data_IF_186923237650
#
_entry.id   IF_186923237650
#
_cell.length_a   1.000
_cell.length_b   1.000
_cell.length_c   1.000
_cell.angle_alpha   90.00
_cell.angle_beta   90.00
_cell.angle_gamma   90.00
#
_symmetry.space_group_name_H-M   'P 1'
#
loop_
_entity.id
_entity.type
_entity.pdbx_description
1 polymer ?
#
# COMPACT_ATOMS: atom_id res chain seq x y z
N UNK A 1 -0.67 -7.75 -29.13
CA UNK A 1 -2.05 -7.50 -29.94
C UNK A 1 -2.23 -7.26 -31.45
N UNK A 2 -2.06 -7.65 -32.32
CA UNK A 2 -2.27 -7.35 -33.86
C UNK A 2 -4.14 -6.83 -33.38
N UNK A 3 -4.44 -6.04 -33.29
CA UNK A 3 -5.67 -5.82 -34.50
C UNK A 3 -7.04 -4.16 -33.11
N UNK A 4 -5.94 -4.00 -31.72
CA UNK A 4 -6.24 -3.14 -31.10
C UNK A 4 -5.22 -1.87 -31.48
N UNK A 5 -5.90 -0.49 -31.48
CA UNK A 5 -5.20 0.71 -31.30
C UNK A 5 -4.59 0.83 -30.36
N UNK A 6 -3.17 0.38 -30.17
CA UNK A 6 -2.32 0.53 -29.51
C UNK A 6 -2.48 1.54 -28.73
N UNK A 7 -3.79 3.15 -28.70
CA UNK A 7 -3.74 4.06 -27.90
C UNK A 7 -5.08 3.84 -26.97
N UNK A 8 -6.14 2.60 -27.25
CA UNK A 8 -6.98 2.49 -26.33
C UNK A 8 -6.57 1.14 -26.00
N UNK A 9 -5.28 0.48 -25.79
CA UNK A 9 -5.25 -0.55 -25.13
C UNK A 9 -4.54 0.01 -23.86
N UNK A 10 -3.54 1.35 -23.99
CA UNK A 10 -2.51 1.19 -22.99
C UNK A 10 -3.46 2.34 -21.90
N UNK A 11 -4.99 2.65 -22.51
CA UNK A 11 -5.55 3.63 -21.46
C UNK A 11 -6.46 2.02 -20.73
N UNK A 12 -6.90 1.08 -20.95
CA UNK A 12 -7.41 0.41 -20.37
C UNK A 12 -6.85 0.25 -18.88
N UNK A 13 -7.50 -0.21 -17.86
CA UNK A 13 -7.17 -0.73 -16.96
C UNK A 13 -6.23 -1.92 -16.41
N UNK A 14 -5.05 -1.73 -15.47
CA UNK A 14 -3.93 -3.27 -15.92
C UNK A 14 -4.50 -4.40 -15.88
N UNK A 15 -5.61 -4.74 -15.10
CA UNK A 15 -5.91 -5.80 -14.84
C UNK A 15 -6.75 -6.53 -16.14
N UNK A 16 -7.76 -5.27 -16.70
CA UNK A 16 -8.24 -5.69 -17.90
C UNK A 16 -7.27 -6.19 -19.11
N UNK A 17 -6.36 -5.31 -19.59
CA UNK A 17 -4.83 -5.71 -20.11
C UNK A 17 -5.16 -7.41 -19.87
N UNK A 18 -4.55 -7.40 -18.65
CA UNK A 18 -3.79 -8.46 -18.43
C UNK A 18 -4.69 -9.33 -18.48
N UNK A 19 -6.24 -9.82 -18.66
CA UNK A 19 -7.37 -10.89 -19.01
C UNK A 19 -7.05 -10.93 -20.21
N UNK A 20 -7.15 -9.61 -21.03
CA UNK A 20 -6.82 -9.66 -22.77
C UNK A 20 -6.12 -10.71 -23.28
N UNK A 21 -4.68 -10.42 -22.58
CA UNK A 21 -3.36 -11.36 -23.15
C UNK A 21 -3.64 -12.18 -22.84
N UNK A 22 -4.12 -12.99 -21.18
CA UNK A 22 -3.94 -14.11 -21.06
C UNK A 22 -5.15 -15.03 -21.89
N UNK A 23 -6.40 -14.39 -21.91
CA UNK A 23 -7.51 -14.72 -22.39
C UNK A 23 -7.00 -15.20 -24.77
N UNK A 24 -6.16 -14.05 -25.18
CA UNK A 24 -5.60 -14.95 -26.20
C UNK A 24 -4.19 -15.91 -26.41
N UNK A 25 -4.05 -16.33 -25.31
CA UNK A 25 -2.90 -17.34 -25.10
C UNK A 25 -3.73 -18.17 -24.52
N UNK A 26 -5.08 -18.45 -24.39
CA UNK A 26 -5.71 -19.53 -24.63
C UNK A 26 -5.73 -19.88 -23.06
N UNK A 27 -5.24 -18.84 -22.16
CA UNK A 27 -5.12 -19.36 -20.79
C UNK A 27 -6.73 -18.73 -20.00
N UNK A 28 -7.09 -19.82 -18.84
CA UNK A 28 -8.25 -18.85 -18.42
C UNK A 28 -8.20 -17.92 -17.54
N UNK A 29 -9.01 -16.88 -16.86
CA UNK A 29 -8.89 -15.70 -17.00
C UNK A 29 -10.01 -15.47 -15.49
N UNK A 30 -10.53 -16.85 -15.04
CA UNK A 30 -12.37 -16.53 -14.34
C UNK A 30 -11.36 -15.78 -13.09
N UNK A 31 -10.49 -16.27 -12.29
CA UNK A 31 -9.91 -15.28 -10.86
C UNK A 31 -9.21 -13.74 -11.02
N UNK A 32 -8.87 -13.50 -12.01
CA UNK A 32 -8.46 -12.43 -12.67
C UNK A 32 -8.28 -11.21 -11.58
N UNK A 33 -9.53 -10.71 -11.15
CA UNK A 33 -10.00 -9.72 -10.91
C UNK A 33 -10.21 -9.79 -9.03
N UNK A 34 -10.15 -11.52 -8.83
CA UNK A 34 -10.08 -11.97 -6.70
C UNK A 34 -9.10 -12.63 -7.11
N UNK A 35 -7.89 -12.11 -7.10
CA UNK A 35 -6.40 -12.62 -6.45
C UNK A 35 -6.86 -13.45 -5.35
N UNK A 36 -6.85 -14.15 -4.37
CA UNK A 36 -6.49 -15.30 -3.37
C UNK A 36 -5.17 -14.98 -3.12
N UNK A 37 -4.40 -14.34 -1.98
CA UNK A 37 -3.14 -14.25 -1.61
C UNK A 37 -3.22 -14.91 -0.21
N UNK A 38 -4.39 -15.76 0.37
CA UNK A 38 -4.42 -16.59 1.33
C UNK A 38 -3.27 -17.42 1.51
N UNK A 39 -2.85 -18.19 0.66
CA UNK A 39 -1.31 -19.31 0.62
C UNK A 39 -0.31 -18.67 0.62
N UNK A 40 -0.12 -17.44 0.87
CA UNK A 40 1.18 -16.67 0.88
C UNK A 40 1.16 -16.35 2.72
N UNK A 41 -0.16 -16.31 3.59
CA UNK A 41 -0.28 -15.88 4.97
C UNK A 41 0.75 -16.87 5.44
N UNK A 42 2.03 -16.46 6.34
CA UNK A 42 2.39 -17.39 7.56
C UNK A 42 2.46 -16.83 8.82
N UNK A 43 2.74 -17.79 9.49
CA UNK A 43 3.04 -17.11 11.13
C UNK A 43 4.19 -16.28 10.93
N UNK A 44 3.53 -14.87 11.52
CA UNK A 44 4.48 -13.78 11.87
C UNK A 44 4.52 -13.07 13.76
N UNK A 45 3.45 -14.06 14.35
CA UNK A 45 3.18 -13.86 15.61
C UNK A 45 4.29 -13.15 16.57
N UNK A 46 5.69 -13.65 16.34
CA UNK A 46 6.79 -13.52 16.72
C UNK A 46 7.17 -12.03 16.56
N UNK A 47 7.42 -11.83 15.15
CA UNK A 47 8.09 -10.70 14.55
C UNK A 47 7.05 -9.81 15.42
N UNK A 48 5.79 -10.02 15.20
CA UNK A 48 4.60 -9.05 16.05
C UNK A 48 5.08 -8.92 17.16
N UNK A 49 5.01 -9.64 17.65
CA UNK A 49 5.26 -9.01 19.81
C UNK A 49 5.69 -8.50 19.83
N UNK A 50 7.49 -8.74 19.02
CA UNK A 50 8.36 -8.31 19.26
C UNK A 50 8.59 -6.37 19.19
N UNK A 51 7.32 -6.21 18.18
CA UNK A 51 7.36 -4.84 18.19
C UNK A 51 5.68 -4.12 18.53
N UNK A 52 5.01 -4.70 19.00
CA UNK A 52 3.74 -3.85 19.23
C UNK A 52 3.07 -5.21 20.22
N UNK A 53 2.34 -5.21 21.18
CA UNK A 53 0.56 -5.38 21.79
C UNK A 53 -0.38 -4.97 21.29
N UNK A 54 -0.38 -3.72 20.41
CA UNK A 54 -1.38 -3.29 20.08
C UNK A 54 -2.20 -3.75 18.98
N UNK A 55 -3.36 -3.13 18.67
CA UNK A 55 -3.50 -3.09 16.68
C UNK A 55 -3.01 -1.84 16.01
N UNK A 56 -2.44 -1.85 14.92
CA UNK A 56 -1.42 -1.41 14.59
C UNK A 56 -1.87 -0.81 12.66
N UNK A 57 -0.99 0.78 12.53
CA UNK A 57 -1.78 0.75 11.39
C UNK A 57 -0.17 0.94 10.73
N UNK A 58 -0.01 0.57 9.48
CA UNK A 58 1.03 -0.27 8.69
C UNK A 58 0.97 1.06 7.50
N UNK A 59 2.46 1.91 7.15
CA UNK A 59 2.71 2.35 6.48
C UNK A 59 3.38 2.28 5.35
N UNK A 60 3.63 2.87 3.95
CA UNK A 60 4.32 2.26 3.38
C UNK A 60 4.65 3.87 2.60
N UNK A 61 5.82 4.86 3.31
CA UNK A 61 5.86 6.02 2.59
C UNK A 61 7.06 5.77 1.73
N UNK A 62 7.36 4.41 1.17
CA UNK A 62 8.92 4.15 0.37
C UNK A 62 8.45 4.09 -1.21
N UNK A 63 8.91 4.54 -1.99
CA UNK A 63 8.97 3.98 -3.56
C UNK A 63 10.18 4.10 -4.53
N UNK A 64 10.14 3.84 -5.46
CA UNK A 64 11.00 3.32 -6.34
C UNK A 64 12.17 4.73 -6.62
N UNK A 65 13.50 4.71 -6.41
CA UNK A 65 14.05 6.13 -6.70
C UNK A 65 14.27 6.27 -7.94
N UNK A 66 13.54 5.62 -8.92
CA UNK A 66 13.18 5.60 -10.53
C UNK A 66 11.70 6.43 -10.33
N UNK A 67 11.16 6.61 -9.53
CA UNK A 67 9.73 6.99 -9.51
C UNK A 67 9.53 8.66 -8.44
N UNK A 68 10.28 9.33 -7.88
CA UNK A 68 10.64 10.18 -6.68
C UNK A 68 9.09 11.04 -6.45
N UNK A 69 8.75 11.05 -7.94
CA UNK A 69 6.81 11.79 -7.59
C UNK A 69 5.86 11.11 -7.11
N UNK A 70 6.23 9.48 -7.36
CA UNK A 70 5.17 9.27 -6.05
C UNK A 70 5.53 9.02 -4.68
N UNK A 71 6.61 9.60 -4.10
CA UNK A 71 6.41 9.89 -2.51
C UNK A 71 6.04 11.23 -2.11
N UNK A 72 4.90 10.88 -1.16
CA UNK A 72 4.27 11.84 -0.44
C UNK A 72 5.21 12.36 0.75
N UNK A 73 5.42 13.66 0.77
CA UNK A 73 6.48 13.82 1.99
C UNK A 73 6.16 14.03 3.36
N UNK A 74 4.87 14.18 3.80
CA UNK A 74 4.75 14.35 4.71
C UNK A 74 4.48 13.09 5.81
N UNK A 75 4.54 11.95 5.91
CA UNK A 75 4.52 10.86 6.35
C UNK A 75 5.03 11.12 7.73
N UNK A 76 5.99 11.80 8.08
CA UNK A 76 6.69 12.13 9.12
C UNK A 76 5.41 12.85 10.21
N UNK A 77 4.61 14.05 9.68
CA UNK A 77 4.42 15.16 10.39
C UNK A 77 2.69 14.81 10.82
N UNK A 78 2.28 13.20 9.42
CA UNK A 78 1.02 12.38 9.65
C UNK A 78 0.99 11.33 10.80
N UNK A 79 2.21 11.20 10.86
CA UNK A 79 2.33 10.14 11.89
C UNK A 79 2.51 10.62 13.32
N UNK A 80 2.99 11.67 13.56
CA UNK A 80 2.57 12.55 14.51
C UNK A 80 1.49 12.70 15.34
N UNK A 81 0.81 13.53 13.53
CA UNK A 81 -1.04 14.10 14.08
C UNK A 81 -1.69 12.50 14.45
N UNK A 82 -1.63 11.29 13.94
CA UNK A 82 -2.47 10.04 14.22
C UNK A 82 -1.89 9.61 16.03
N UNK A 83 -0.43 9.75 16.12
CA UNK A 83 -0.01 9.69 17.46
C UNK A 83 -0.89 10.76 18.65
N UNK A 84 -0.33 11.52 18.60
CA UNK A 84 -1.74 12.86 19.00
C UNK A 84 -2.81 12.91 19.06
N UNK A 85 -4.06 11.73 18.37
CA UNK A 85 -4.99 12.09 17.94
C UNK A 85 -5.44 10.98 18.75
N UNK A 86 -4.96 9.92 18.42
CA UNK A 86 -5.33 7.97 18.97
C UNK A 86 -4.41 8.02 19.78
N UNK A 87 -3.87 8.82 20.65
CA UNK A 87 -2.42 8.32 21.78
C UNK A 87 -2.30 7.16 21.63
N UNK A 88 -2.30 6.26 22.43
CA UNK A 88 -1.82 4.48 22.72
C UNK A 88 -2.58 3.79 21.89
N UNK A 89 -3.82 3.85 21.36
CA UNK A 89 -4.89 3.05 20.74
C UNK A 89 -4.38 1.94 19.86
N UNK A 90 -3.47 3.01 18.82
CA UNK A 90 -2.74 2.15 17.81
C UNK A 90 -1.54 2.39 17.97
N UNK A 91 -0.33 1.56 17.29
CA UNK A 91 0.99 1.41 16.93
C UNK A 91 1.01 1.78 15.59
N UNK A 92 2.03 2.87 15.23
CA UNK A 92 2.49 3.06 13.75
C UNK A 92 3.77 2.36 13.53
N UNK A 93 3.33 1.54 12.57
CA UNK A 93 4.34 0.25 12.00
C UNK A 93 4.90 0.98 10.05
N UNK A 94 6.69 0.62 10.50
CA UNK A 94 6.82 1.05 9.01
C UNK A 94 7.46 -0.37 8.66
N UNK A 95 7.36 -1.20 7.36
CA UNK A 95 8.16 -2.34 6.81
C UNK A 95 8.99 -1.93 5.61
N UNK A 96 10.28 -1.50 5.85
CA UNK A 96 11.35 -1.31 4.81
C UNK A 96 11.48 -2.50 3.94
N UNK A 97 11.86 -1.54 3.14
CA UNK A 97 12.90 -2.26 1.97
C UNK A 97 14.09 -2.43 2.52
N UNK A 98 15.43 -3.12 1.80
CA UNK A 98 16.98 -3.12 1.99
C UNK A 98 17.55 -2.33 2.06
N UNK A 99 16.67 -1.12 1.49
CA UNK A 99 18.02 0.15 1.06
C UNK A 99 16.80 1.61 1.93
N UNK A 100 15.96 1.06 2.53
CA UNK A 100 14.96 1.97 2.90
C UNK A 100 14.94 2.58 4.22
N UNK A 101 15.93 1.75 5.18
CA UNK A 101 15.92 1.36 6.45
C UNK A 101 16.67 2.97 7.35
N UNK A 102 17.43 3.70 6.61
CA UNK A 102 17.60 4.42 7.17
C UNK A 102 17.00 5.77 7.31
N UNK A 103 15.97 5.83 6.56
CA UNK A 103 14.88 6.68 5.86
C UNK A 103 13.76 6.07 6.47
N UNK A 104 13.31 5.38 6.95
CA UNK A 104 12.30 4.48 8.02
C UNK A 104 12.67 5.38 8.93
N UNK A 105 13.67 5.12 9.59
CA UNK A 105 14.08 5.47 11.10
C UNK A 105 13.58 7.46 11.43
N UNK A 106 13.39 7.58 10.21
CA UNK A 106 13.34 9.59 10.66
C UNK A 106 11.58 9.93 10.34
N UNK A 107 10.64 8.39 10.25
CA UNK A 107 9.86 8.45 10.51
C UNK A 107 8.99 8.59 11.72
N UNK A 108 9.64 8.73 12.73
CA UNK A 108 8.84 8.39 14.09
C UNK A 108 7.41 6.94 14.25
N UNK A 109 7.84 6.15 12.98
CA UNK A 109 7.19 5.16 12.88
C UNK A 109 8.24 4.18 13.59
N UNK A 110 7.23 3.00 14.56
CA UNK A 110 7.70 1.66 14.92
C UNK A 110 8.82 1.01 13.35
N UNK A 111 9.80 0.89 13.23
CA UNK A 111 10.23 -0.23 12.23
C UNK A 111 10.18 -1.21 12.72
N UNK A 112 9.91 -2.60 11.63
CA UNK A 112 9.58 -3.71 11.49
C UNK A 112 10.72 -4.25 11.06
N UNK A 113 11.34 -5.17 11.78
CA UNK A 113 11.94 -6.26 10.83
C UNK A 113 12.15 -7.71 11.62
N UNK A 114 12.76 -8.39 10.77
CA UNK A 114 13.42 -9.88 10.93
C UNK A 114 14.29 -9.88 11.56
N UNK A 115 14.51 -10.04 12.76
CA UNK A 115 16.32 -10.32 13.10
C UNK A 115 17.27 -9.14 12.39
N UNK A 116 16.78 -7.93 12.47
CA UNK A 116 17.45 -6.96 12.09
C UNK A 116 17.48 -7.06 10.43
N UNK A 117 16.85 -7.53 9.48
CA UNK A 117 16.54 -7.81 8.48
C UNK A 117 15.27 -7.30 8.07
N UNK A 118 14.83 -6.61 6.63
CA UNK A 118 13.57 -6.36 5.74
C UNK A 118 12.69 -7.65 5.82
N UNK A 119 11.40 -7.53 6.01
CA UNK A 119 10.85 -8.90 5.80
C UNK A 119 11.05 -9.31 4.60
N UNK A 120 11.09 -10.59 4.33
CA UNK A 120 10.65 -11.30 3.28
C UNK A 120 9.14 -10.57 2.72
N UNK A 121 8.66 -11.04 1.12
CA UNK A 121 7.62 -11.00 0.56
C UNK A 121 6.60 -11.54 1.56
N UNK A 122 6.54 -12.73 1.78
CA UNK A 122 5.69 -13.56 2.37
C UNK A 122 5.28 -12.85 3.99
N UNK A 123 6.52 -12.51 4.18
CA UNK A 123 5.87 -11.74 5.76
C UNK A 123 5.94 -10.89 5.84
N UNK A 124 6.12 -9.91 4.76
CA UNK A 124 5.05 -8.55 4.49
C UNK A 124 3.39 -8.93 4.19
N UNK A 125 3.24 -9.38 3.47
CA UNK A 125 1.87 -10.46 2.68
C UNK A 125 1.41 -10.48 4.45
N UNK A 126 1.81 -11.51 5.21
CA UNK A 126 1.25 -11.67 6.43
C UNK A 126 0.92 -10.49 7.47
N UNK A 127 2.03 -9.51 7.22
CA UNK A 127 1.67 -8.30 8.36
C UNK A 127 1.09 -7.49 7.47
N UNK A 128 0.73 -7.36 6.23
CA UNK A 128 -0.48 -6.30 5.55
C UNK A 128 -1.57 -7.39 5.92
N UNK A 129 -1.67 -8.22 5.63
CA UNK A 129 -2.66 -8.54 6.47
C UNK A 129 -3.46 -8.67 8.20
N UNK A 130 -2.41 -8.97 9.18
CA UNK A 130 -2.28 -8.47 10.13
C UNK A 130 -2.95 -6.89 10.60
N UNK A 131 -2.71 -5.97 9.73
CA UNK A 131 -2.84 -4.84 10.03
C UNK A 131 -4.24 -4.16 10.38
N UNK A 132 -4.29 -3.31 11.06
CA UNK A 132 -5.90 -2.34 11.08
C UNK A 132 -6.18 -1.64 10.16
N UNK A 133 -5.37 -0.91 9.32
CA UNK A 133 -5.10 0.13 8.68
C UNK A 133 -3.44 0.18 8.04
N UNK A 134 -3.68 0.60 6.20
CA UNK A 134 -2.96 0.98 5.60
C UNK A 134 -3.20 1.97 4.59
N UNK A 135 -1.49 3.20 4.90
CA UNK A 135 -1.34 4.51 4.62
C UNK A 135 -0.28 4.22 3.15
N UNK A 136 -0.17 4.27 1.98
CA UNK A 136 0.67 3.82 1.50
C UNK A 136 0.93 5.01 -0.05
N UNK A 137 1.99 5.03 -0.62
CA UNK A 137 1.59 5.64 -2.07
C UNK A 137 1.84 4.69 -3.18
N UNK A 138 1.63 4.90 -4.16
CA UNK A 138 1.59 3.80 -5.30
C UNK A 138 2.76 3.03 -5.08
N UNK A 139 2.83 1.91 -4.68
CA UNK A 139 3.93 1.20 -4.31
C UNK A 139 3.31 -0.51 -4.46
N UNK A 140 4.12 -1.39 -4.61
CA UNK A 140 3.62 -3.03 -4.55
C UNK A 140 2.95 -3.31 -3.33
N UNK A 141 3.77 -3.03 -1.89
CA UNK A 141 2.80 -3.57 -0.62
C UNK A 141 1.16 -2.48 -0.83
N UNK A 142 1.10 -1.23 -1.41
CA UNK A 142 -0.14 -0.91 -1.88
C UNK A 142 -1.49 -1.79 -2.66
N UNK A 143 -0.78 -2.46 -3.78
CA UNK A 143 -1.47 -3.57 -4.34
C UNK A 143 -1.30 -4.32 -4.36
N UNK A 144 -0.97 -5.06 -2.93
CA UNK A 144 -1.24 -6.19 -1.95
C UNK A 144 -1.98 -6.04 -1.02
N UNK A 145 -2.44 -5.10 -0.12
CA UNK A 145 -3.25 -4.47 0.30
C UNK A 145 -4.31 -4.41 -0.40
N UNK A 146 -4.42 -3.66 -1.31
CA UNK A 146 -5.76 -4.20 -2.02
C UNK A 146 -5.97 -5.15 -2.33
N UNK A 147 -5.86 -6.31 -2.87
CA UNK A 147 -5.89 -7.72 -2.84
C UNK A 147 -6.47 -8.02 -2.06
N UNK A 148 -5.41 -8.17 -0.62
CA UNK A 148 -5.81 -9.18 0.79
C UNK A 148 -7.50 -7.84 1.25
N UNK A 149 -7.57 -6.99 0.54
CA UNK A 149 -9.08 -6.48 1.13
C UNK A 149 -8.74 -5.77 2.40
N UNK A 150 -7.51 -4.93 2.43
CA UNK A 150 -7.38 -4.44 3.85
C UNK A 150 -8.46 -2.99 3.47
N UNK A 151 -8.74 -2.40 4.44
CA UNK A 151 -8.74 -1.01 4.89
C UNK A 151 -7.36 -0.04 4.76
N UNK A 152 -7.71 0.53 4.30
CA UNK A 152 -6.77 1.69 3.49
C UNK A 152 -7.06 2.86 2.90
N UNK A 153 -5.74 3.34 2.64
CA UNK A 153 -5.99 4.74 1.59
C UNK A 153 -4.56 4.68 0.58
N UNK A 154 -4.50 4.93 -0.48
CA UNK A 154 -3.11 4.87 -1.30
C UNK A 154 -3.47 6.44 -2.32
N UNK A 155 -2.11 7.17 -1.85
CA UNK A 155 -1.61 8.21 -1.98
C UNK A 155 -1.24 8.15 -3.84
N UNK A 156 -2.11 9.16 -4.89
CA UNK A 156 -1.70 9.40 -6.05
C UNK A 156 -1.45 10.59 -6.31
N UNK A 157 -0.32 10.94 -7.09
CA UNK A 157 0.18 12.14 -7.94
C UNK A 157 -0.51 12.07 -9.77
N UNK A 158 0.31 13.10 -10.52
CA UNK A 158 -0.53 12.89 -11.65
C UNK A 158 0.44 11.46 -12.47
N UNK A 159 1.35 10.80 -12.17
CA UNK A 159 2.35 9.98 -12.78
C UNK A 159 1.07 8.78 -12.66
N UNK A 160 0.22 8.30 -12.49
CA UNK A 160 -0.73 7.53 -13.09
C UNK A 160 -2.50 7.86 -12.08
N UNK A 161 -2.88 6.85 -12.63
CA UNK A 161 -4.32 6.83 -11.79
C UNK A 161 -4.73 5.72 -11.23
N UNK A 162 -5.70 6.03 -9.83
CA UNK A 162 -5.90 4.61 -9.37
C UNK A 162 -6.98 3.42 -10.02
N UNK A 163 -7.34 4.27 -10.87
CA UNK A 163 -8.70 3.44 -12.20
C UNK A 163 -7.58 2.58 -12.91
N UNK A 164 -6.18 3.15 -13.52
CA UNK A 164 -5.51 2.45 -14.47
C UNK A 164 -4.73 1.28 -14.33
N UNK A 165 -4.19 1.38 -12.72
CA UNK A 165 -3.37 0.05 -11.77
C UNK A 165 -4.75 -0.89 -11.23
N UNK A 166 -6.03 -0.70 -11.24
CA UNK A 166 -6.98 -1.28 -11.01
C UNK A 166 -6.62 -1.58 -9.03
N UNK A 167 -6.14 -0.86 -8.75
CA UNK A 167 -5.79 -0.72 -6.84
C UNK A 167 -7.04 -0.39 -6.23
N UNK A 168 -7.94 0.14 -6.62
CA UNK A 168 -9.28 0.44 -5.51
C UNK A 168 -10.61 -0.59 -5.88
N UNK A 169 -10.84 -0.91 -4.35
CA UNK A 169 -11.97 -1.70 -4.07
C UNK A 169 -12.71 -1.05 -2.85
N UNK A 170 -13.84 -1.88 -2.05
CA UNK A 170 -14.71 -1.26 -0.92
C UNK A 170 -14.33 -0.74 0.08
N UNK A 171 -13.02 -1.50 0.43
CA UNK A 171 -11.95 -0.74 1.53
C UNK A 171 -10.84 0.07 1.47
N UNK A 172 -10.07 -0.18 0.10
CA UNK A 172 -9.19 0.12 -0.07
C UNK A 172 -8.83 1.70 -1.06
N UNK A 173 -9.41 2.94 -0.65
CA UNK A 173 -9.03 3.84 -1.61
C UNK A 173 -8.55 5.08 -1.88
N UNK A 174 -8.33 5.47 -2.92
CA UNK A 174 -7.39 6.43 -3.54
C UNK A 174 -7.71 7.73 -2.82
N UNK A 175 -6.41 8.44 -2.47
CA UNK A 175 -6.48 9.52 -2.67
C UNK A 175 -5.78 10.52 -4.22
N UNK A 176 -6.29 11.04 -4.93
CA UNK A 176 -5.59 11.63 -6.05
C UNK A 176 -5.83 13.28 -6.66
N UNK A 177 -4.29 13.63 -6.69
CA UNK A 177 -4.04 14.72 -6.25
C UNK A 177 -2.53 15.09 -7.70
N UNK A 178 -2.86 16.76 -8.21
CA UNK A 178 -2.08 16.74 -9.34
C UNK A 178 -0.96 16.52 -8.74
N UNK A 179 -0.01 16.93 -7.57
CA UNK A 179 1.09 16.83 -6.53
C UNK A 179 1.12 16.62 -5.79
N UNK A 180 1.93 15.45 -4.96
CA UNK A 180 1.60 15.12 -4.00
C UNK A 180 2.35 15.59 -2.62
N UNK A 181 3.03 16.85 -3.15
CA UNK A 181 3.48 17.50 -2.31
C UNK A 181 2.66 18.94 -1.90
N UNK A 182 1.38 19.09 -2.71
CA UNK A 182 -0.03 20.02 -2.33
C UNK A 182 -0.51 19.18 -1.35
N UNK A 183 -0.59 17.57 -1.77
CA UNK A 183 -1.92 16.97 -0.26
C UNK A 183 -1.29 17.11 0.60
N UNK A 184 -2.41 18.08 1.96
CA UNK A 184 -2.42 18.22 2.69
C UNK A 184 -2.30 17.10 3.78
N UNK A 185 -1.63 17.26 4.83
CA UNK A 185 -1.33 16.40 6.19
C UNK A 185 -2.95 16.34 6.79
N UNK A 186 -3.60 17.46 6.47
CA UNK A 186 -5.04 17.42 7.26
C UNK A 186 -5.92 16.53 6.94
N UNK A 187 -5.85 16.40 5.57
CA UNK A 187 -7.01 16.24 4.55
C UNK A 187 -6.55 14.73 4.46
N UNK A 188 -5.41 13.96 4.59
CA UNK A 188 -5.00 12.33 4.75
C UNK A 188 -5.37 12.32 5.96
N UNK A 189 -5.13 12.54 7.18
CA UNK A 189 -5.88 12.26 8.37
C UNK A 189 -7.16 12.53 8.66
N UNK A 190 -7.72 13.16 8.01
CA UNK A 190 -9.11 13.07 8.14
C UNK A 190 -10.11 11.81 7.13
N UNK A 191 -9.70 11.36 6.03
CA UNK A 191 -9.53 10.35 5.09
C UNK A 191 -9.30 8.88 6.23
N UNK A 192 -8.30 9.24 6.96
CA UNK A 192 -8.10 8.06 8.20
C UNK A 192 -9.06 8.13 9.19
N UNK A 193 -9.43 9.09 9.88
CA UNK A 193 -10.46 9.32 11.00
C UNK A 193 -11.82 8.66 10.76
N UNK A 194 -12.12 8.97 9.11
CA UNK A 194 -13.75 8.49 8.60
C UNK A 194 -13.44 6.90 8.38
N UNK A 195 -12.23 6.14 8.42
CA UNK A 195 -12.26 4.88 7.87
C UNK A 195 -11.57 3.96 9.07
N UNK A 196 -11.06 4.51 10.26
CA UNK A 196 -10.76 3.85 11.63
C UNK A 196 -12.09 4.21 12.66
N UNK A 197 -12.42 4.81 12.57
CA UNK A 197 -14.24 5.36 13.49
C UNK A 197 -15.33 4.07 12.95
#
# INVERSE_FOLDING_TARGET
>A
AKGEKKSNFDKSPVLDRMEIQLKKSGIKTNFIKNIDLTWAIVDIEKIIKKNTSREFILIFPFCSNKHPNKKWPYYKKLVEKIREFYKKKYSILVAPGPHELEEAKKLNAKVILDNDVSLSLIQLISLINRSKFIIANDTGPAHISSHLNKNGIVLFGSHTSAKKVSIENTNFKAITVSKLEDLKVGHVFNEVKKKLN
#
